data_IF_501208568323
#
_entry.id   IF_501208568323
#
_cell.length_a   1.000
_cell.length_b   1.000
_cell.length_c   1.000
_cell.angle_alpha   90.00
_cell.angle_beta   90.00
_cell.angle_gamma   90.00
#
_symmetry.space_group_name_H-M   'P 1'
#
loop_
_entity.id
_entity.type
_entity.pdbx_description
1 polymer ?
#
# COMPACT_ATOMS: atom_id res chain seq x y z
N UNK A 1 -35.29 3.95 14.76
CA UNK A 1 -35.08 5.82 15.72
C UNK A 1 -34.57 5.66 16.65
N UNK A 2 -33.38 6.89 16.86
CA UNK A 2 -32.28 6.97 17.28
C UNK A 2 -32.74 7.32 18.98
N UNK A 3 -31.70 6.83 20.18
CA UNK A 3 -32.47 6.87 21.49
C UNK A 3 -31.14 8.07 22.25
N UNK A 4 -31.40 8.51 23.17
CA UNK A 4 -30.90 9.64 24.18
C UNK A 4 -29.99 8.83 25.09
N UNK A 5 -28.44 8.86 25.10
CA UNK A 5 -27.61 8.15 25.38
C UNK A 5 -27.83 7.77 27.23
N UNK A 6 -28.78 9.15 28.03
CA UNK A 6 -28.28 9.61 29.15
C UNK A 6 -29.68 9.25 29.36
N UNK A 7 -31.14 9.56 29.40
CA UNK A 7 -32.36 9.06 29.39
C UNK A 7 -32.89 7.79 28.88
N UNK A 8 -32.22 7.57 27.54
CA UNK A 8 -33.02 6.06 27.13
C UNK A 8 -34.14 6.69 25.79
N UNK A 9 -34.66 7.99 25.95
CA UNK A 9 -35.84 8.63 25.34
C UNK A 9 -35.57 8.61 23.76
N UNK A 10 -36.61 7.98 23.24
CA UNK A 10 -36.76 7.94 21.43
C UNK A 10 -37.00 9.13 21.14
N UNK A 11 -36.32 9.67 19.94
CA UNK A 11 -36.90 11.08 19.36
C UNK A 11 -36.49 10.88 18.08
N UNK A 12 -37.51 11.79 17.40
CA UNK A 12 -36.96 12.07 15.85
C UNK A 12 -36.01 12.58 15.42
N UNK A 13 -35.45 12.89 13.94
CA UNK A 13 -33.85 13.19 13.87
C UNK A 13 -34.70 14.62 13.60
N UNK A 14 -33.81 16.05 14.08
CA UNK A 14 -34.28 17.00 13.95
C UNK A 14 -34.14 17.79 14.98
N UNK A 15 -34.44 17.58 16.22
CA UNK A 15 -34.23 17.75 17.73
C UNK A 15 -33.05 18.22 17.91
N UNK A 16 -32.05 19.31 18.29
CA UNK A 16 -30.96 19.80 18.68
C UNK A 16 -30.77 19.08 20.53
N UNK A 17 -32.02 19.09 20.75
CA UNK A 17 -31.89 18.94 22.23
C UNK A 17 -32.92 17.69 22.85
N UNK A 18 -32.73 16.74 23.50
CA UNK A 18 -33.95 15.71 24.20
C UNK A 18 -34.95 16.59 25.14
N UNK A 19 -35.90 16.53 24.37
CA UNK A 19 -37.09 16.91 24.69
C UNK A 19 -37.68 16.47 26.57
N UNK A 20 -36.79 15.52 27.01
CA UNK A 20 -36.64 14.57 28.28
C UNK A 20 -35.75 14.75 29.44
N UNK A 21 -34.61 15.37 28.49
CA UNK A 21 -33.30 15.72 29.65
C UNK A 21 -32.36 16.67 29.22
N UNK A 22 -32.94 17.80 28.27
CA UNK A 22 -32.09 18.83 27.69
C UNK A 22 -30.79 18.60 27.34
N UNK A 23 -30.27 17.08 27.03
CA UNK A 23 -29.37 16.97 26.67
C UNK A 23 -29.38 17.09 25.37
N UNK A 24 -28.16 18.00 24.73
CA UNK A 24 -27.25 18.36 23.27
C UNK A 24 -27.66 16.97 22.42
N UNK A 25 -28.15 16.51 21.43
CA UNK A 25 -28.22 15.18 20.60
C UNK A 25 -27.50 15.66 19.78
N UNK A 26 -26.60 14.31 19.22
CA UNK A 26 -25.68 14.11 17.94
C UNK A 26 -26.11 14.73 16.71
N UNK A 27 -25.92 15.72 16.19
CA UNK A 27 -26.12 16.06 14.65
C UNK A 27 -25.87 15.01 13.59
N UNK A 28 -26.87 14.20 13.29
CA UNK A 28 -26.72 13.16 12.49
C UNK A 28 -26.77 13.69 11.38
N UNK A 29 -25.63 14.22 10.53
CA UNK A 29 -26.08 14.64 8.87
C UNK A 29 -26.38 13.21 8.34
N UNK A 30 -27.75 12.99 8.03
CA UNK A 30 -28.26 11.84 7.07
C UNK A 30 -27.90 12.02 5.78
N UNK A 31 -27.35 13.53 4.90
CA UNK A 31 -26.61 13.34 3.90
C UNK A 31 -24.95 12.64 3.75
N UNK A 32 -24.60 12.67 4.65
CA UNK A 32 -23.32 11.84 4.38
C UNK A 32 -23.56 10.30 4.64
N UNK A 33 -24.42 9.47 5.45
CA UNK A 33 -24.43 8.55 5.74
C UNK A 33 -25.04 7.82 4.28
N UNK A 34 -25.92 8.40 3.91
CA UNK A 34 -26.46 7.96 2.18
C UNK A 34 -25.79 8.32 1.65
N UNK A 35 -24.48 9.06 1.43
CA UNK A 35 -23.70 9.24 0.21
C UNK A 35 -22.89 7.99 0.78
N UNK A 36 -22.33 7.55 1.56
CA UNK A 36 -21.24 6.54 2.17
C UNK A 36 -21.99 4.81 1.70
N UNK A 37 -23.16 4.84 1.82
CA UNK A 37 -23.59 3.65 1.85
C UNK A 37 -23.97 3.30 0.30
N UNK A 38 -24.64 4.56 -0.69
CA UNK A 38 -24.46 4.66 -2.34
C UNK A 38 -23.09 4.52 -2.85
N UNK A 39 -22.50 5.26 -2.03
CA UNK A 39 -21.08 4.87 -2.79
C UNK A 39 -20.09 3.92 -2.90
N UNK A 40 -20.57 2.78 -1.19
CA UNK A 40 -20.13 1.91 -0.95
C UNK A 40 -21.02 0.15 -2.05
N UNK A 41 -21.86 0.59 -1.79
CA UNK A 41 -22.76 -0.23 -2.77
C UNK A 41 -22.33 -0.19 -4.60
N UNK A 42 -22.19 1.16 -5.08
CA UNK A 42 -21.40 0.99 -6.65
C UNK A 42 -20.04 0.40 -6.70
N UNK A 43 -19.59 0.58 -5.48
CA UNK A 43 -18.21 0.18 -5.29
C UNK A 43 -18.34 -1.77 -5.08
N UNK A 44 -19.11 -2.10 -4.42
CA UNK A 44 -19.38 -3.54 -4.69
C UNK A 44 -20.05 -4.42 -5.83
N UNK A 45 -20.73 -3.53 -6.67
CA UNK A 45 -21.46 -3.67 -8.10
C UNK A 45 -20.21 -3.67 -8.89
N UNK A 46 -19.42 -3.37 -9.05
CA UNK A 46 -18.35 -2.74 -9.80
C UNK A 46 -17.35 -4.15 -9.49
N UNK A 47 -17.12 -4.53 -8.52
CA UNK A 47 -16.00 -5.37 -7.88
C UNK A 47 -16.32 -6.58 -8.55
N UNK A 48 -17.86 -6.98 -8.45
CA UNK A 48 -18.52 -8.63 -8.98
C UNK A 48 -17.97 -8.92 -10.45
N UNK A 49 -18.04 -7.73 -10.96
CA UNK A 49 -17.63 -8.02 -12.84
C UNK A 49 -16.37 -8.44 -13.29
N UNK A 50 -15.52 -7.90 -12.09
CA UNK A 50 -13.91 -8.56 -12.45
C UNK A 50 -13.85 -10.03 -12.02
N UNK A 51 -13.41 -10.71 -12.92
CA UNK A 51 -12.75 -11.98 -12.77
C UNK A 51 -11.42 -11.83 -11.52
N UNK A 52 -11.48 -12.52 -10.78
CA UNK A 52 -10.80 -12.58 -9.33
C UNK A 52 -9.97 -14.03 -10.04
N UNK A 53 -8.72 -13.47 -10.29
CA UNK A 53 -7.63 -14.57 -10.55
C UNK A 53 -7.55 -15.43 -9.47
N UNK A 54 -7.20 -16.51 -9.30
CA UNK A 54 -7.17 -17.81 -8.22
C UNK A 54 -5.58 -16.98 -7.51
N UNK A 55 -5.33 -17.21 -6.16
CA UNK A 55 -4.90 -17.33 -5.08
C UNK A 55 -3.29 -17.56 -5.79
N UNK A 56 -3.56 -18.89 -5.85
CA UNK A 56 -2.00 -20.10 -6.68
C UNK A 56 -1.25 -18.95 -7.80
N UNK A 57 -2.07 -19.06 -8.79
CA UNK A 57 -1.77 -18.29 -9.79
C UNK A 57 -1.10 -16.78 -9.23
N UNK A 58 -1.39 -15.85 -8.82
CA UNK A 58 -1.04 -14.68 -7.89
C UNK A 58 0.26 -14.79 -7.28
N UNK A 59 0.48 -16.27 -6.36
CA UNK A 59 1.71 -16.44 -5.69
C UNK A 59 2.85 -16.90 -6.67
N UNK A 60 2.77 -17.71 -7.51
CA UNK A 60 3.39 -18.19 -8.31
C UNK A 60 4.09 -17.10 -9.46
N UNK A 61 3.00 -16.11 -10.19
CA UNK A 61 3.18 -14.78 -10.19
C UNK A 61 4.10 -13.76 -10.11
N UNK A 62 3.87 -13.81 -8.50
CA UNK A 62 4.89 -13.07 -7.42
C UNK A 62 6.38 -13.77 -6.89
N UNK A 63 6.54 -14.86 -7.05
CA UNK A 63 7.57 -15.53 -6.60
C UNK A 63 8.82 -15.71 -7.83
N UNK A 64 7.64 -15.49 -9.36
CA UNK A 64 8.65 -15.44 -10.05
C UNK A 64 9.30 -13.78 -10.35
N UNK A 65 8.82 -12.99 -10.05
CA UNK A 65 9.03 -11.60 -9.81
C UNK A 65 10.12 -11.30 -9.06
N UNK A 66 10.07 -12.22 -7.80
CA UNK A 66 10.73 -11.95 -6.71
C UNK A 66 12.28 -12.92 -7.06
N UNK A 67 12.10 -14.02 -7.51
CA UNK A 67 13.45 -14.40 -8.30
C UNK A 67 14.10 -14.17 -9.30
N UNK A 68 13.28 -13.17 -9.97
CA UNK A 68 14.04 -12.79 -11.48
C UNK A 68 14.38 -11.25 -10.90
N UNK A 69 14.02 -10.46 -9.99
CA UNK A 69 14.24 -9.22 -9.16
C UNK A 69 15.65 -9.63 -8.22
N UNK A 70 15.76 -10.53 -7.39
CA UNK A 70 17.07 -10.86 -6.56
C UNK A 70 17.97 -11.66 -7.47
N UNK A 71 17.82 -12.17 -8.39
CA UNK A 71 18.68 -12.83 -9.09
C UNK A 71 19.73 -11.84 -9.97
N UNK A 72 18.73 -10.27 -10.95
CA UNK A 72 19.15 -9.74 -11.45
C UNK A 72 20.32 -9.00 -10.48
N UNK A 73 19.65 -8.26 -8.87
CA UNK A 73 20.10 -7.60 -8.01
C UNK A 73 21.66 -8.40 -7.88
N UNK A 74 21.67 -9.87 -7.42
CA UNK A 74 23.28 -10.51 -7.23
C UNK A 74 24.03 -10.24 -8.50
N UNK A 75 23.22 -10.89 -9.74
CA UNK A 75 24.32 -10.74 -11.18
C UNK A 75 24.73 -9.39 -10.99
N UNK A 76 24.04 -8.51 -10.62
CA UNK A 76 25.12 -6.89 -10.92
C UNK A 76 25.63 -6.52 -9.40
N UNK A 77 25.68 -6.89 -8.54
CA UNK A 77 26.69 -6.90 -7.40
C UNK A 77 27.86 -7.46 -7.53
N UNK A 78 27.69 -8.79 -8.19
CA UNK A 78 28.60 -9.93 -8.80
C UNK A 78 29.40 -8.82 -9.59
N UNK A 79 29.22 -8.59 -10.58
CA UNK A 79 29.92 -7.92 -11.56
C UNK A 79 30.42 -6.54 -11.12
N UNK A 80 29.76 -5.87 -10.50
CA UNK A 80 30.35 -4.63 -10.05
C UNK A 80 31.91 -4.79 -8.80
N UNK A 81 31.18 -5.57 -8.07
CA UNK A 81 32.33 -6.22 -6.65
C UNK A 81 33.54 -6.64 -7.38
N UNK A 82 33.36 -7.68 -8.61
CA UNK A 82 34.40 -8.29 -8.86
C UNK A 82 35.12 -7.36 -9.78
N UNK A 83 34.67 -6.63 -10.48
CA UNK A 83 35.57 -5.42 -11.64
C UNK A 83 36.25 -4.28 -10.73
N UNK A 84 35.55 -3.92 -9.26
CA UNK A 84 36.21 -3.16 -8.38
C UNK A 84 37.65 -4.05 -7.27
N UNK A 85 36.91 -4.94 -7.24
CA UNK A 85 37.98 -5.54 -6.64
C UNK A 85 39.47 -5.88 -7.24
N UNK A 86 39.01 -5.92 -8.61
CA UNK A 86 40.38 -5.90 -9.34
C UNK A 86 41.48 -4.94 -9.64
N UNK A 87 40.66 -4.01 -9.19
CA UNK A 87 41.36 -2.53 -9.35
C UNK A 87 41.77 -1.59 -8.51
N UNK A 88 41.77 -2.67 -7.25
CA UNK A 88 41.62 -1.94 -5.94
C UNK A 88 41.44 -0.37 -5.79
N UNK A 89 40.29 0.12 -6.43
CA UNK A 89 39.56 0.64 -6.19
C UNK A 89 38.31 1.42 -4.89
N UNK A 90 38.54 0.80 -3.69
CA UNK A 90 37.59 0.43 -2.80
C UNK A 90 36.50 1.37 -2.12
N UNK A 91 36.71 2.55 -2.46
CA UNK A 91 35.97 3.38 -2.06
C UNK A 91 34.88 4.12 -3.57
N UNK A 92 35.65 3.89 -4.50
CA UNK A 92 34.81 4.09 -5.93
C UNK A 92 33.69 2.51 -6.06
N UNK A 93 34.14 1.63 -5.46
CA UNK A 93 33.15 0.57 -5.77
C UNK A 93 32.18 0.05 -4.20
N UNK A 94 32.49 1.28 -3.08
CA UNK A 94 31.80 1.27 -2.44
C UNK A 94 30.42 2.06 -2.84
N UNK A 95 30.64 3.14 -3.93
CA UNK A 95 29.61 3.96 -4.39
C UNK A 95 28.76 3.39 -5.39
N UNK A 96 29.43 2.87 -6.56
CA UNK A 96 28.55 1.70 -7.32
C UNK A 96 27.60 0.74 -6.65
N UNK A 97 27.93 0.22 -5.63
CA UNK A 97 27.12 -0.39 -4.41
C UNK A 97 25.75 -0.11 -4.43
N UNK A 98 26.00 0.97 -3.86
CA UNK A 98 24.91 2.13 -3.60
C UNK A 98 24.23 2.40 -4.26
N UNK A 99 24.33 2.71 -5.68
CA UNK A 99 24.44 3.07 -7.29
C UNK A 99 23.54 1.75 -7.42
N UNK A 100 23.60 0.56 -7.17
CA UNK A 100 23.00 -0.62 -7.78
C UNK A 100 22.08 -1.25 -6.67
N UNK A 101 22.28 -0.56 -5.62
CA UNK A 101 21.06 -1.22 -4.51
C UNK A 101 19.62 0.10 -4.95
N UNK A 102 19.84 1.43 -5.13
CA UNK A 102 19.19 2.16 -5.16
C UNK A 102 18.47 1.68 -6.78
N UNK A 103 18.88 1.57 -7.59
CA UNK A 103 18.47 1.25 -8.81
C UNK A 103 17.73 0.15 -8.69
N UNK A 104 17.87 -0.59 -8.16
CA UNK A 104 17.20 -1.83 -7.58
C UNK A 104 16.22 -1.82 -6.42
N UNK A 105 16.11 -0.69 -6.25
CA UNK A 105 15.04 -0.45 -5.14
C UNK A 105 13.65 0.63 -6.57
N UNK A 106 14.25 1.42 -7.35
CA UNK A 106 13.53 2.10 -8.30
C UNK A 106 12.81 0.64 -9.08
N UNK A 107 13.73 0.18 -9.47
CA UNK A 107 13.12 -0.72 -10.14
C UNK A 107 11.44 -1.98 -9.52
N UNK A 108 12.09 -2.33 -8.22
CA UNK A 108 11.00 -2.71 -7.38
C UNK A 108 9.76 -2.31 -6.95
N UNK A 109 10.02 -0.42 -6.97
CA UNK A 109 9.25 0.17 -6.66
C UNK A 109 8.23 0.63 -8.35
N UNK A 110 8.77 0.16 -9.64
CA UNK A 110 8.25 0.88 -10.67
C UNK A 110 7.98 -0.72 -11.43
N UNK A 111 8.57 -1.65 -10.77
CA UNK A 111 8.20 -3.01 -11.41
C UNK A 111 6.40 -3.19 -11.95
N UNK A 112 5.42 -2.54 -11.33
CA UNK A 112 3.81 -2.79 -11.93
C UNK A 112 3.46 -1.77 -12.50
N UNK A 113 4.42 -0.59 -12.87
CA UNK A 113 3.95 0.88 -13.84
C UNK A 113 3.51 0.34 -14.90
N UNK A 114 4.01 -0.74 -15.78
CA UNK A 114 3.34 -1.31 -17.10
C UNK A 114 1.98 -1.84 -17.10
N UNK A 115 1.28 -0.87 -16.93
CA UNK A 115 -0.40 -1.17 -17.05
C UNK A 115 -0.70 -2.05 -16.15
N UNK A 116 -0.27 -2.04 -14.79
CA UNK A 116 -0.33 -2.88 -13.49
C UNK A 116 0.18 -4.15 -13.77
N UNK A 117 1.13 -4.23 -14.41
CA UNK A 117 1.63 -5.65 -14.64
C UNK A 117 3.49 -5.60 -14.70
N UNK A 118 3.64 -6.50 -13.81
CA UNK A 118 5.11 -7.00 -13.60
C UNK A 118 5.37 -7.71 -14.64
N UNK A 119 6.60 -7.75 -14.82
CA UNK A 119 7.27 -9.37 -15.60
C UNK A 119 6.32 -10.70 -15.34
N UNK A 120 6.64 -11.28 -13.79
CA UNK A 120 6.10 -12.37 -13.70
C UNK A 120 4.64 -12.29 -13.84
N UNK A 121 3.67 -11.52 -13.60
CA UNK A 121 2.48 -10.89 -13.68
C UNK A 121 1.92 -11.10 -15.09
N UNK A 122 2.74 -10.71 -16.42
CA UNK A 122 3.10 -10.89 -17.72
C UNK A 122 2.86 -12.01 -18.37
N UNK A 123 4.01 -12.99 -17.64
CA UNK A 123 4.11 -14.04 -17.97
C UNK A 123 2.57 -14.76 -17.88
N UNK A 124 1.64 -15.01 -16.69
CA UNK A 124 0.65 -15.56 -16.07
C UNK A 124 -0.43 -14.57 -16.54
N UNK A 125 -0.88 -14.00 -17.33
CA UNK A 125 -1.84 -13.15 -18.30
C UNK A 125 -2.56 -12.17 -17.03
N UNK A 126 -2.04 -11.94 -15.96
CA UNK A 126 -2.34 -11.24 -14.92
C UNK A 126 -2.26 -10.17 -14.82
N UNK A 127 -3.12 -9.10 -14.46
CA UNK A 127 -3.34 -6.98 -14.28
C UNK A 127 -3.39 -7.15 -12.94
N UNK A 128 -3.24 -6.23 -12.20
CA UNK A 128 -3.76 -5.18 -11.15
C UNK A 128 -4.22 -3.92 -11.61
N UNK A 129 -5.88 -4.01 -11.18
CA UNK A 129 -6.75 -2.94 -11.85
C UNK A 129 -7.19 -2.57 -10.49
N UNK A 130 -7.07 -1.30 -10.40
CA UNK A 130 -7.84 -0.38 -9.36
C UNK A 130 -9.41 -0.70 -9.06
N UNK A 131 -10.14 -1.14 -8.11
CA UNK A 131 -11.24 -1.42 -8.38
C UNK A 131 -12.04 -0.39 -8.18
N UNK A 132 -11.73 1.12 -7.96
CA UNK A 132 -12.43 2.17 -7.51
C UNK A 132 -12.51 2.73 -8.41
N UNK A 133 -11.40 3.51 -9.73
CA UNK A 133 -11.32 3.60 -10.56
C UNK A 133 -12.33 2.80 -12.30
N UNK A 134 -11.93 1.18 -12.07
CA UNK A 134 -11.89 0.29 -12.91
C UNK A 134 -10.94 0.36 -14.26
N UNK A 135 -9.86 0.48 -13.71
CA UNK A 135 -9.14 0.89 -14.57
C UNK A 135 -7.66 0.47 -14.45
N UNK A 136 -7.07 -0.13 -15.15
CA UNK A 136 -5.28 -0.40 -15.05
C UNK A 136 -4.72 0.16 -13.84
N UNK A 137 -3.96 -0.41 -12.79
CA UNK A 137 -3.20 0.14 -12.21
C UNK A 137 -2.13 1.36 -12.63
N UNK A 138 -2.26 2.35 -11.98
CA UNK A 138 -1.01 3.60 -12.69
C UNK A 138 -0.58 3.44 -12.12
N UNK A 139 1.08 4.13 -12.24
CA UNK A 139 2.53 4.48 -11.72
C UNK A 139 1.88 4.74 -10.33
N UNK A 140 1.40 5.67 -9.99
CA UNK A 140 1.10 6.06 -8.62
C UNK A 140 0.66 5.42 -7.33
N UNK A 141 -0.38 4.15 -7.95
CA UNK A 141 -0.79 2.93 -7.58
C UNK A 141 -0.03 1.60 -7.57
N UNK A 142 1.07 1.52 -8.00
CA UNK A 142 2.49 1.12 -7.90
C UNK A 142 2.92 1.25 -6.95
N UNK A 143 3.82 2.75 -6.98
CA UNK A 143 4.44 3.44 -5.87
C UNK A 143 3.94 3.38 -4.64
N UNK A 144 2.69 3.60 -4.25
CA UNK A 144 2.12 3.55 -2.87
C UNK A 144 1.86 2.15 -2.28
N UNK A 145 1.58 1.62 -3.16
CA UNK A 145 1.87 -0.27 -2.93
C UNK A 145 2.96 -0.85 -3.11
N UNK A 146 4.28 -0.64 -3.39
CA UNK A 146 5.75 -1.16 -3.65
C UNK A 146 6.17 -0.17 -2.47
N UNK A 147 5.90 1.35 -2.16
CA UNK A 147 7.28 1.72 -1.20
C UNK A 147 7.90 1.04 -0.44
N UNK A 148 7.41 0.62 0.47
CA UNK A 148 7.50 -0.02 1.62
C UNK A 148 8.66 -1.13 1.17
N UNK A 149 8.67 -1.59 0.42
CA UNK A 149 9.22 -2.73 0.05
C UNK A 149 10.89 -2.02 -0.60
N UNK A 150 10.59 -0.97 -1.34
CA UNK A 150 11.70 0.01 -2.08
C UNK A 150 12.70 0.75 -0.44
N UNK A 151 11.54 1.36 0.15
CA UNK A 151 12.73 1.98 1.36
C UNK A 151 12.90 0.46 2.07
N UNK A 152 12.99 -0.71 2.50
CA UNK A 152 13.65 -1.82 2.57
C UNK A 152 15.02 -2.27 2.14
N UNK A 153 14.93 -1.84 0.40
CA UNK A 153 16.22 -2.14 -0.36
C UNK A 153 17.30 -1.10 -0.63
N UNK A 154 16.96 0.10 -0.34
CA UNK A 154 17.97 1.10 0.24
C UNK A 154 18.73 1.18 1.31
N UNK A 155 20.00 0.50 1.35
CA UNK A 155 20.82 0.68 2.50
C UNK A 155 21.12 1.71 2.93
N UNK A 156 21.50 2.04 4.69
CA UNK A 156 21.83 2.75 5.08
C UNK A 156 20.30 3.36 5.59
N UNK A 157 19.83 4.66 4.25
CA UNK A 157 18.73 4.93 3.97
C UNK A 157 17.23 4.73 4.62
N UNK A 158 17.24 3.73 3.47
CA UNK A 158 15.97 3.19 3.81
C UNK A 158 15.78 2.01 5.44
N UNK A 159 16.96 1.82 5.90
CA UNK A 159 16.77 1.01 7.34
C UNK A 159 16.42 2.24 8.02
N UNK A 160 17.16 3.08 7.74
CA UNK A 160 16.88 4.43 8.86
C UNK A 160 15.48 4.76 9.02
N UNK A 161 14.90 4.90 7.59
CA UNK A 161 13.68 5.71 7.40
C UNK A 161 12.89 4.51 8.25
N UNK A 162 13.20 3.05 7.93
CA UNK A 162 11.57 2.06 8.36
C UNK A 162 12.05 1.48 9.63
N UNK A 163 13.22 1.99 10.32
CA UNK A 163 13.19 2.02 11.68
C UNK A 163 12.51 3.31 12.21
N UNK A 164 12.63 4.36 11.86
CA UNK A 164 11.43 5.41 12.38
C UNK A 164 10.38 4.80 12.50
N UNK A 165 9.97 4.96 10.94
CA UNK A 165 8.58 4.34 10.90
C UNK A 165 8.25 3.11 11.78
N UNK A 166 8.59 2.34 11.72
CA UNK A 166 8.39 1.40 12.92
C UNK A 166 8.35 1.82 14.52
N UNK A 167 9.10 2.67 14.85
CA UNK A 167 9.07 3.32 16.30
C UNK A 167 7.73 3.89 16.48
N UNK A 168 7.33 4.88 15.37
CA UNK A 168 6.04 5.71 15.69
C UNK A 168 5.25 5.33 15.31
N UNK A 169 4.83 3.68 14.97
CA UNK A 169 4.12 2.79 14.64
C UNK A 169 3.67 2.28 16.12
N UNK A 170 4.65 1.83 16.61
CA UNK A 170 5.02 1.12 18.11
C UNK A 170 4.31 1.96 19.29
N UNK A 171 4.92 3.49 19.19
CA UNK A 171 4.77 4.19 19.54
C UNK A 171 2.92 4.72 20.00
N UNK A 172 2.28 4.92 18.66
CA UNK A 172 1.07 4.82 18.38
C UNK A 172 0.35 3.98 18.77
N UNK A 173 0.27 2.47 18.74
CA UNK A 173 0.00 1.55 18.91
C UNK A 173 -0.06 1.41 20.90
N UNK A 174 1.41 1.78 21.17
CA UNK A 174 1.32 1.61 22.68
C UNK A 174 0.77 2.71 23.16
N UNK A 175 0.17 4.16 22.80
CA UNK A 175 -0.64 5.06 22.94
C UNK A 175 -1.86 4.97 23.21
N UNK A 176 -2.62 4.27 22.64
CA UNK A 176 -4.34 3.60 22.31
C UNK A 176 -4.96 4.16 21.58
N UNK A 177 -3.97 4.80 20.40
CA UNK A 177 -4.55 5.43 19.60
C UNK A 177 -5.85 4.63 18.78
N UNK A 178 -6.58 4.24 19.07
CA UNK A 178 -7.61 3.41 18.17
C UNK A 178 -7.72 4.25 17.18
N UNK A 179 -7.62 3.44 15.62
CA UNK A 179 -7.71 4.15 14.71
C UNK A 179 -9.23 3.98 13.86
#
# INVERSE_FOLDING_TARGET
MPFCDKCGFSYELGENKCPKCGEYLPKFDIEEKNFRSKSESIKQKKSDTIPVASIEKRLIAGAFDIIIGIGLMFFIIRIVIFRFIFRRALVKGLFAVLIVYTLSAIYFLLRDSLKGKSFGKMIFGLTVVNIERNKEADLADSMLRNAILAIIIVPVIGWIIFAICTVIIVIQIGMGKEQ
#
